data_IF_896780732892
#
_entry.id   IF_896780732892
#
_cell.length_a   1.000
_cell.length_b   1.000
_cell.length_c   1.000
_cell.angle_alpha   90.00
_cell.angle_beta   90.00
_cell.angle_gamma   90.00
#
_symmetry.space_group_name_H-M   'P 1'
#
loop_
_entity.id
_entity.type
_entity.pdbx_description
1 polymer ?
#
# COMPACT_ATOMS: atom_id res chain seq x y z
N UNK A 1 17.71 -72.07 -49.82
CA UNK A 1 17.33 -70.75 -50.46
C UNK A 1 15.84 -70.20 -49.72
N UNK A 2 16.23 -69.23 -49.09
CA UNK A 2 14.35 -68.77 -48.68
C UNK A 2 13.91 -67.83 -49.90
N UNK A 3 12.90 -68.64 -49.90
CA UNK A 3 11.85 -68.01 -51.69
C UNK A 3 11.62 -66.68 -51.58
N UNK A 4 11.85 -65.96 -52.55
CA UNK A 4 11.87 -64.32 -52.65
C UNK A 4 10.59 -63.48 -52.33
N UNK A 5 9.42 -64.51 -52.11
CA UNK A 5 8.26 -63.74 -51.29
C UNK A 5 8.36 -63.74 -49.76
N UNK A 6 9.21 -64.72 -49.08
CA UNK A 6 9.70 -64.77 -47.87
C UNK A 6 10.55 -63.88 -47.51
N UNK A 7 11.59 -63.15 -48.45
CA UNK A 7 12.59 -62.24 -48.74
C UNK A 7 11.76 -60.59 -48.25
N UNK A 8 10.52 -60.72 -49.66
CA UNK A 8 10.21 -59.45 -50.07
C UNK A 8 9.14 -59.25 -48.51
N UNK A 9 8.83 -60.36 -48.04
CA UNK A 9 7.76 -59.80 -46.52
C UNK A 9 8.70 -59.83 -45.82
N UNK A 10 9.74 -60.50 -45.21
CA UNK A 10 10.63 -59.64 -44.17
C UNK A 10 11.31 -58.70 -44.37
N UNK A 11 11.10 -58.13 -45.45
CA UNK A 11 11.82 -56.45 -45.91
C UNK A 11 10.64 -55.61 -45.53
N UNK A 12 9.18 -55.97 -46.16
CA UNK A 12 8.02 -55.23 -46.06
C UNK A 12 8.29 -54.58 -44.65
N UNK A 13 8.04 -55.92 -43.22
CA UNK A 13 8.50 -56.02 -42.05
C UNK A 13 9.10 -55.04 -41.69
N UNK A 14 10.15 -55.16 -41.89
CA UNK A 14 11.16 -54.70 -41.15
C UNK A 14 10.99 -53.44 -41.66
N UNK A 15 10.94 -52.78 -42.63
CA UNK A 15 10.27 -51.15 -43.28
C UNK A 15 8.88 -50.48 -42.40
N UNK A 16 8.47 -51.46 -42.29
CA UNK A 16 6.97 -51.05 -41.36
C UNK A 16 7.59 -50.62 -39.99
N UNK A 17 8.46 -51.73 -39.47
CA UNK A 17 8.61 -51.68 -37.97
C UNK A 17 9.86 -49.92 -37.98
N UNK A 18 10.64 -49.95 -38.96
CA UNK A 18 11.65 -49.02 -38.89
C UNK A 18 10.54 -47.58 -39.20
N UNK A 19 9.81 -47.45 -39.91
CA UNK A 19 8.82 -46.47 -39.74
C UNK A 19 8.44 -46.13 -38.80
N UNK A 20 7.21 -47.10 -38.07
CA UNK A 20 7.18 -47.04 -37.31
C UNK A 20 7.73 -46.49 -35.70
N UNK A 21 8.95 -47.19 -35.99
CA UNK A 21 9.87 -46.56 -34.70
C UNK A 21 10.71 -44.79 -34.85
N UNK A 22 10.75 -44.79 -36.67
CA UNK A 22 10.83 -43.23 -36.65
C UNK A 22 9.80 -42.49 -36.40
N UNK A 23 8.61 -42.46 -36.78
CA UNK A 23 7.37 -42.10 -36.51
C UNK A 23 7.17 -41.83 -34.98
N UNK A 24 7.55 -42.76 -34.31
CA UNK A 24 6.86 -42.40 -32.58
C UNK A 24 8.67 -41.84 -31.99
N UNK A 25 9.59 -41.73 -32.80
CA UNK A 25 10.91 -41.31 -32.00
C UNK A 25 10.55 -39.89 -32.54
N UNK A 26 9.66 -38.88 -33.34
CA UNK A 26 9.50 -37.59 -33.61
C UNK A 26 7.80 -36.86 -33.39
N UNK A 27 7.39 -38.11 -32.43
CA UNK A 27 5.64 -37.89 -31.91
C UNK A 27 6.21 -37.62 -30.27
N UNK A 28 5.55 -36.35 -29.98
CA UNK A 28 5.28 -36.18 -28.63
C UNK A 28 4.61 -36.19 -27.81
N UNK A 29 4.20 -36.48 -26.50
CA UNK A 29 2.89 -36.38 -25.86
C UNK A 29 2.73 -35.27 -24.57
N UNK A 30 2.17 -34.40 -25.59
CA UNK A 30 1.70 -33.09 -24.46
C UNK A 30 0.98 -32.44 -24.17
N UNK A 31 1.21 -32.39 -22.61
CA UNK A 31 -0.17 -32.25 -21.66
C UNK A 31 -0.73 -31.04 -21.46
N UNK A 32 -1.63 -30.25 -21.79
CA UNK A 32 -2.26 -29.01 -21.98
C UNK A 32 -2.96 -28.66 -20.61
N UNK A 33 -2.53 -27.71 -19.73
CA UNK A 33 -3.76 -27.34 -18.59
C UNK A 33 -4.12 -25.61 -19.18
N UNK A 34 -5.07 -25.96 -18.62
CA UNK A 34 -5.31 -24.36 -18.09
C UNK A 34 -6.02 -23.85 -17.06
N UNK A 35 -5.64 -22.77 -16.51
CA UNK A 35 -6.45 -22.33 -14.73
C UNK A 35 -7.56 -22.32 -14.88
N UNK A 36 -8.07 -22.26 -16.06
CA UNK A 36 -9.93 -22.44 -16.16
C UNK A 36 -10.53 -24.01 -16.01
N UNK A 37 -9.73 -24.91 -15.70
CA UNK A 37 -9.61 -26.17 -15.78
C UNK A 37 -9.48 -27.21 -17.09
N UNK A 38 -9.57 -26.68 -18.27
CA UNK A 38 -9.34 -27.42 -18.98
C UNK A 38 -8.19 -28.39 -19.06
N UNK A 39 -8.08 -29.80 -19.46
CA UNK A 39 -7.03 -30.44 -19.23
C UNK A 39 -7.04 -31.65 -20.74
N UNK A 40 -5.96 -31.17 -21.67
CA UNK A 40 -5.78 -32.26 -22.83
C UNK A 40 -4.90 -32.99 -22.91
N UNK A 41 -5.10 -33.79 -23.23
CA UNK A 41 -3.14 -34.79 -24.25
C UNK A 41 -3.76 -34.38 -25.30
N UNK A 42 -2.46 -34.26 -25.98
CA UNK A 42 -2.06 -34.13 -27.53
C UNK A 42 -1.03 -34.75 -27.93
N UNK A 43 -1.23 -35.66 -29.18
CA UNK A 43 0.06 -35.94 -29.68
C UNK A 43 0.67 -34.81 -30.75
N UNK A 44 2.04 -34.61 -30.53
CA UNK A 44 2.08 -33.31 -30.90
C UNK A 44 4.17 -33.75 -31.72
N UNK A 45 4.38 -32.89 -32.88
CA UNK A 45 5.30 -33.21 -32.76
C UNK A 45 6.53 -32.86 -32.12
N UNK A 46 8.25 -33.49 -32.02
CA UNK A 46 8.75 -33.35 -31.64
C UNK A 46 9.30 -32.11 -31.37
N UNK A 47 9.33 -31.73 -31.76
CA UNK A 47 10.16 -30.05 -32.09
C UNK A 47 8.43 -29.11 -32.23
N UNK A 48 7.77 -29.61 -31.72
CA UNK A 48 6.30 -28.34 -32.10
C UNK A 48 6.57 -27.21 -31.45
N UNK A 49 6.53 -26.08 -31.13
CA UNK A 49 5.94 -24.60 -30.77
C UNK A 49 5.62 -24.91 -29.77
N UNK A 50 5.16 -24.17 -28.65
CA UNK A 50 4.31 -23.79 -27.88
C UNK A 50 3.18 -22.98 -28.46
N UNK A 51 3.27 -22.18 -29.59
CA UNK A 51 2.02 -21.53 -30.08
C UNK A 51 1.52 -22.24 -31.51
N UNK A 52 2.11 -23.92 -31.96
CA UNK A 52 1.83 -25.02 -32.55
C UNK A 52 0.91 -25.71 -31.67
N UNK A 53 1.29 -25.67 -30.42
CA UNK A 53 0.78 -26.64 -29.61
C UNK A 53 -0.84 -26.21 -29.14
N UNK A 54 -0.72 -24.71 -28.41
CA UNK A 54 -2.28 -24.34 -28.67
C UNK A 54 -3.06 -23.89 -29.60
N UNK A 55 -2.45 -24.23 -30.93
CA UNK A 55 -3.17 -24.10 -32.08
C UNK A 55 -4.04 -25.54 -32.43
N UNK A 56 -3.33 -26.53 -31.98
CA UNK A 56 -3.86 -27.75 -31.83
C UNK A 56 -4.99 -28.15 -30.78
N UNK A 57 -4.63 -27.38 -29.55
CA UNK A 57 -5.49 -27.72 -28.34
C UNK A 57 -6.65 -27.02 -28.54
N UNK A 58 -7.13 -26.22 -29.60
CA UNK A 58 -7.85 -24.90 -29.59
C UNK A 58 -7.99 -23.96 -28.60
N UNK A 59 -6.90 -23.77 -27.55
CA UNK A 59 -7.26 -22.85 -26.40
C UNK A 59 -6.22 -21.87 -27.19
N UNK A 60 -6.70 -20.85 -27.15
CA UNK A 60 -6.15 -19.14 -26.96
C UNK A 60 -5.68 -18.45 -25.98
N UNK A 61 -4.75 -18.13 -25.91
CA UNK A 61 -4.19 -17.02 -25.01
C UNK A 61 -4.93 -15.36 -25.46
N UNK A 62 -5.16 -14.90 -24.18
CA UNK A 62 -5.63 -13.89 -24.14
C UNK A 62 -4.37 -12.90 -23.96
N UNK A 63 -4.97 -11.76 -23.76
CA UNK A 63 -3.80 -10.76 -23.39
C UNK A 63 -3.35 -10.68 -21.71
N UNK A 64 -2.53 -10.49 -21.13
CA UNK A 64 -1.98 -10.93 -19.81
C UNK A 64 -1.50 -12.44 -19.30
N UNK A 65 -2.45 -13.02 -20.07
CA UNK A 65 -2.40 -14.83 -20.08
C UNK A 65 -0.76 -14.90 -19.83
N UNK A 66 0.01 -16.00 -19.17
CA UNK A 66 1.19 -16.39 -19.04
C UNK A 66 0.92 -17.97 -19.45
N UNK A 67 2.03 -18.07 -20.71
CA UNK A 67 2.03 -19.61 -20.95
C UNK A 67 3.96 -19.99 -20.38
N UNK A 68 3.31 -21.53 -20.31
CA UNK A 68 4.79 -22.31 -19.95
C UNK A 68 4.84 -23.55 -20.40
N UNK A 69 6.16 -23.26 -21.30
CA UNK A 69 5.61 -24.63 -22.17
C UNK A 69 7.57 -25.42 -21.72
N UNK A 70 7.37 -26.69 -21.40
CA UNK A 70 8.36 -27.69 -20.52
C UNK A 70 8.11 -28.78 -21.17
N UNK A 71 9.21 -28.78 -21.62
CA UNK A 71 9.71 -30.37 -22.71
C UNK A 71 10.47 -30.82 -21.57
N UNK A 72 10.11 -32.31 -20.77
CA UNK A 72 10.58 -33.28 -21.01
C UNK A 72 11.40 -34.38 -21.35
N UNK A 73 12.41 -35.10 -21.05
CA UNK A 73 12.85 -36.29 -21.49
C UNK A 73 12.22 -37.49 -21.75
N UNK A 74 11.87 -38.31 -22.51
CA UNK A 74 11.38 -39.43 -22.89
C UNK A 74 9.66 -39.26 -23.77
N UNK A 75 9.23 -37.67 -24.72
CA UNK A 75 8.97 -36.91 -25.54
C UNK A 75 7.69 -37.06 -24.67
N UNK A 76 8.07 -36.31 -23.67
CA UNK A 76 6.84 -35.90 -22.88
C UNK A 76 6.97 -34.22 -23.27
N UNK A 77 5.66 -33.86 -22.80
CA UNK A 77 6.03 -32.20 -22.53
C UNK A 77 4.94 -31.61 -21.91
N UNK A 78 4.47 -30.78 -21.09
CA UNK A 78 3.26 -29.93 -20.98
C UNK A 78 3.49 -28.55 -21.43
N UNK A 79 2.63 -27.84 -21.66
CA UNK A 79 1.62 -26.71 -21.94
C UNK A 79 0.91 -25.92 -20.63
N UNK A 80 1.36 -25.65 -19.69
CA UNK A 80 0.03 -24.49 -18.99
C UNK A 80 0.51 -23.06 -19.39
N UNK A 81 -1.51 -22.82 -19.25
CA UNK A 81 -1.75 -21.81 -19.45
C UNK A 81 -2.61 -21.14 -18.19
N UNK A 82 -1.79 -19.79 -17.77
CA UNK A 82 -2.40 -19.22 -16.32
C UNK A 82 -3.00 -18.04 -16.80
N UNK A 83 -4.32 -18.28 -16.53
CA UNK A 83 -5.42 -17.26 -17.19
C UNK A 83 -5.25 -15.49 -16.26
N UNK A 84 -4.75 -14.58 -16.98
CA UNK A 84 -4.89 -13.32 -16.36
C UNK A 84 -6.35 -12.86 -16.00
N UNK A 85 -6.76 -12.53 -14.72
CA UNK A 85 -7.79 -11.83 -14.25
C UNK A 85 -7.64 -10.07 -14.09
N UNK A 86 -8.85 -9.52 -14.00
CA UNK A 86 -8.48 -7.82 -13.95
C UNK A 86 -9.23 -7.69 -12.46
N UNK A 87 -7.77 -6.97 -12.42
CA UNK A 87 -8.39 -5.62 -11.08
C UNK A 87 -8.25 -4.61 -11.48
N UNK A 88 -9.13 -4.03 -10.47
CA UNK A 88 -9.34 -2.40 -10.90
C UNK A 88 -8.54 -1.11 -9.46
N UNK A 89 -8.13 -0.83 -9.56
CA UNK A 89 -7.38 0.42 -8.82
C UNK A 89 -7.68 1.59 -8.97
N UNK A 90 -8.48 2.65 -7.79
CA UNK A 90 -8.50 3.53 -8.05
C UNK A 90 -7.39 4.53 -6.71
N UNK A 91 -7.19 5.49 -7.87
CA UNK A 91 -5.77 6.19 -7.75
C UNK A 91 -6.29 7.44 -8.11
N UNK A 92 -6.27 8.86 -7.35
CA UNK A 92 -6.11 10.27 -7.70
C UNK A 92 -7.79 10.71 -8.60
N UNK A 93 -8.84 9.84 -8.29
CA UNK A 93 -9.88 10.25 -8.85
C UNK A 93 -10.02 9.25 -10.26
N UNK A 94 -9.10 8.38 -10.66
CA UNK A 94 -8.91 7.68 -12.04
C UNK A 94 -8.94 6.39 -11.62
N UNK A 95 -9.56 5.23 -12.53
CA UNK A 95 -9.73 3.89 -12.44
C UNK A 95 -8.68 3.68 -13.38
N UNK A 96 -7.57 2.76 -12.71
CA UNK A 96 -6.90 1.94 -14.02
C UNK A 96 -7.36 0.00 -13.67
N UNK A 97 -7.48 0.13 -14.79
CA UNK A 97 -7.88 -1.71 -14.66
C UNK A 97 -6.11 -2.51 -15.62
N UNK A 98 -6.02 -3.33 -14.20
CA UNK A 98 -4.86 -4.43 -14.48
C UNK A 98 -5.04 -5.53 -14.78
N UNK A 99 -4.10 -6.17 -15.55
CA UNK A 99 -4.25 -7.44 -15.95
C UNK A 99 -3.01 -8.15 -14.99
N UNK A 100 -3.71 -9.52 -14.01
CA UNK A 100 -2.86 -10.37 -13.37
C UNK A 100 -2.95 -11.93 -13.54
N UNK A 101 -2.19 -12.32 -13.65
CA UNK A 101 -1.77 -14.09 -13.06
C UNK A 101 -1.99 -14.32 -11.87
N UNK A 102 -1.65 -13.99 -10.80
CA UNK A 102 -0.99 -13.53 -9.80
C UNK A 102 -0.59 -12.72 -9.05
N UNK A 103 -0.15 -12.27 -7.94
CA UNK A 103 0.53 -11.31 -7.10
C UNK A 103 -0.50 -10.43 -5.88
N UNK A 104 0.18 -9.51 -5.27
CA UNK A 104 -0.15 -8.31 -4.19
C UNK A 104 -0.92 -7.39 -4.79
N UNK A 105 -1.34 -6.60 -4.09
CA UNK A 105 -1.76 -5.29 -4.09
C UNK A 105 -0.16 -4.50 -4.98
N UNK A 106 0.64 -4.27 -4.13
CA UNK A 106 1.95 -4.19 -4.55
C UNK A 106 2.29 -4.47 -6.12
N UNK A 107 2.15 -5.75 -6.34
CA UNK A 107 2.85 -6.15 -7.99
C UNK A 107 1.14 -5.52 -8.41
N UNK A 108 0.28 -5.07 -8.19
CA UNK A 108 -0.54 -4.37 -8.85
C UNK A 108 -0.70 -2.93 -9.81
N UNK A 109 0.09 -1.74 -8.30
CA UNK A 109 0.28 -0.94 -8.30
C UNK A 109 1.76 -0.91 -9.46
N UNK A 110 2.72 -1.24 -9.31
CA UNK A 110 4.07 -1.24 -9.98
C UNK A 110 3.69 -1.48 -11.18
N UNK A 111 2.31 -2.59 -11.67
CA UNK A 111 2.25 -2.50 -13.31
C UNK A 111 0.95 -1.64 -13.67
N UNK A 112 0.69 -1.20 -13.00
CA UNK A 112 -0.18 0.05 -12.98
C UNK A 112 0.70 1.49 -13.42
N UNK A 113 1.93 1.75 -12.78
CA UNK A 113 2.75 2.42 -12.78
C UNK A 113 2.30 3.63 -11.55
N UNK A 114 1.90 3.48 -10.48
CA UNK A 114 1.78 3.50 -9.75
C UNK A 114 2.27 3.66 -8.40
N UNK A 115 3.03 5.21 -7.95
CA UNK A 115 3.89 4.66 -7.15
C UNK A 115 3.77 5.47 -5.37
N UNK A 116 3.43 4.94 -4.28
CA UNK A 116 3.09 5.45 -3.20
C UNK A 116 4.45 6.42 -2.72
N UNK A 117 4.11 7.43 -2.25
CA UNK A 117 4.80 8.48 -1.63
C UNK A 117 4.37 8.88 0.19
N UNK A 118 5.73 8.93 0.73
CA UNK A 118 6.12 9.51 2.41
C UNK A 118 4.80 8.41 2.95
N UNK A 119 3.41 9.06 3.59
CA UNK A 119 2.57 8.18 4.29
C UNK A 119 1.61 7.60 3.48
N UNK A 120 1.71 7.64 2.09
CA UNK A 120 0.09 7.11 1.35
C UNK A 120 0.26 5.61 1.59
N UNK A 121 -1.13 5.42 1.44
CA UNK A 121 -1.52 3.61 1.84
C UNK A 121 -2.15 3.07 0.81
N UNK A 122 -3.09 2.18 0.72
CA UNK A 122 -3.79 1.19 0.13
C UNK A 122 -4.39 0.44 0.88
N UNK A 123 -6.40 0.44 0.52
CA UNK A 123 -7.31 -0.25 0.54
C UNK A 123 -7.48 -1.72 -0.11
N UNK A 124 -7.33 -2.79 -0.14
CA UNK A 124 -6.44 -3.52 0.90
C UNK A 124 -4.91 -3.23 1.04
N UNK A 125 -4.02 -3.51 2.03
CA UNK A 125 -2.71 -3.42 2.11
C UNK A 125 -2.04 -4.09 1.28
N UNK A 126 -0.75 -3.39 1.31
CA UNK A 126 0.56 -3.98 -0.03
C UNK A 126 0.89 -5.36 -0.04
N UNK A 127 0.59 -6.07 0.92
CA UNK A 127 0.95 -7.67 0.95
C UNK A 127 -0.22 -8.58 0.81
N UNK A 128 -1.77 -7.35 0.73
CA UNK A 128 -2.88 -8.60 0.23
C UNK A 128 -2.74 -9.16 -0.80
N UNK A 129 -3.16 -10.97 -1.05
CA UNK A 129 -3.26 -11.30 -2.36
C UNK A 129 -4.37 -10.53 -3.18
N UNK A 130 -4.06 -10.41 -4.32
CA UNK A 130 -5.15 -9.96 -5.27
C UNK A 130 -5.88 -10.95 -5.79
N UNK A 131 -6.96 -11.18 -5.80
CA UNK A 131 -7.93 -11.93 -7.26
C UNK A 131 -8.75 -11.38 -8.17
N UNK A 132 -8.97 -12.52 -8.81
CA UNK A 132 -10.33 -11.70 -9.83
C UNK A 132 -11.24 -10.86 -9.74
N UNK A 133 -11.51 -8.90 -9.98
CA UNK A 133 -12.78 -8.39 -9.19
C UNK A 133 -12.01 -7.95 -7.95
N UNK A 134 -10.86 -7.97 -7.54
CA UNK A 134 -10.43 -7.21 -6.47
C UNK A 134 -10.18 -5.67 -7.14
N UNK A 135 -10.87 -4.79 -5.81
CA UNK A 135 -11.09 -3.53 -5.99
C UNK A 135 -9.70 -3.13 -5.39
N UNK A 136 -8.64 -2.10 -5.40
CA UNK A 136 -7.85 -1.38 -4.79
C UNK A 136 -8.21 -0.11 -4.30
N UNK A 137 -7.87 0.95 -3.68
CA UNK A 137 -7.99 2.10 -3.75
C UNK A 137 -7.00 2.79 -2.62
N UNK A 138 -6.01 3.85 -3.36
CA UNK A 138 -5.04 4.45 -2.70
C UNK A 138 -5.48 5.74 -2.47
N UNK A 139 -4.56 6.20 -1.41
CA UNK A 139 -5.17 6.95 -0.40
C UNK A 139 -4.18 7.67 -0.50
N UNK A 140 -3.93 9.41 -0.82
CA UNK A 140 -3.01 10.33 -0.68
C UNK A 140 -2.68 10.99 0.22
N UNK A 141 -1.58 11.49 1.57
CA UNK A 141 -1.47 11.55 2.44
C UNK A 141 -0.51 12.73 2.37
N UNK A 142 -1.16 13.95 2.59
CA UNK A 142 -0.28 15.36 2.89
C UNK A 142 -0.63 15.86 3.85
N UNK A 143 0.35 16.80 4.14
CA UNK A 143 0.77 17.42 5.56
C UNK A 143 1.10 18.82 5.07
N UNK A 144 0.27 19.87 5.58
CA UNK A 144 0.75 20.98 5.72
C UNK A 144 0.71 21.84 7.25
N UNK A 145 2.01 22.60 7.29
CA UNK A 145 2.14 23.28 8.74
C UNK A 145 1.71 24.74 8.56
N UNK A 146 0.60 24.81 9.64
CA UNK A 146 0.10 26.14 9.90
C UNK A 146 0.62 26.87 11.15
N UNK A 147 1.01 28.14 10.86
CA UNK A 147 1.61 28.85 11.96
C UNK A 147 1.32 29.95 12.91
N UNK A 148 0.31 30.10 14.11
CA UNK A 148 -0.30 31.02 14.54
C UNK A 148 0.60 31.65 16.08
N UNK A 149 0.09 32.76 15.64
CA UNK A 149 0.25 33.60 17.24
C UNK A 149 -0.46 33.51 17.86
N UNK A 150 -0.54 33.10 19.35
CA UNK A 150 -2.10 32.93 20.41
C UNK A 150 -1.50 33.86 21.68
N UNK A 151 -2.31 34.45 21.84
CA UNK A 151 -2.13 35.19 23.77
C UNK A 151 -2.19 34.30 24.50
N UNK A 152 -0.95 34.14 25.43
CA UNK A 152 -0.46 33.55 26.89
C UNK A 152 -1.43 34.60 27.83
N UNK A 153 -2.52 34.32 28.52
CA UNK A 153 -3.41 35.03 29.38
C UNK A 153 -2.25 35.41 30.75
N UNK A 154 -2.32 36.26 31.46
CA UNK A 154 -1.56 36.93 32.24
C UNK A 154 -2.68 36.16 33.44
N UNK A 155 -1.94 36.02 34.79
CA UNK A 155 -2.23 35.56 36.17
C UNK A 155 -2.62 36.80 37.21
N UNK A 156 -3.13 36.81 37.84
CA UNK A 156 -3.95 37.93 38.89
C UNK A 156 -3.35 37.76 40.29
N UNK A 157 -2.29 38.15 40.66
CA UNK A 157 -1.91 37.73 41.98
C UNK A 157 -2.53 39.20 42.99
N UNK A 158 -2.53 38.75 44.33
CA UNK A 158 -3.16 39.51 45.68
C UNK A 158 -1.43 39.22 46.29
N UNK A 159 -0.80 40.82 46.64
CA UNK A 159 -0.03 41.06 47.73
C UNK A 159 -0.93 41.74 49.04
N UNK A 160 -1.19 41.01 49.92
CA UNK A 160 -1.49 41.64 51.05
C UNK A 160 -0.56 42.28 51.82
N UNK A 161 -1.27 43.67 52.71
CA UNK A 161 -0.34 44.97 53.01
C UNK A 161 -1.12 44.50 54.66
N UNK A 162 -0.36 44.51 55.75
CA UNK A 162 -0.88 44.79 57.09
C UNK A 162 -1.18 46.36 57.36
N UNK A 163 -0.63 47.39 57.16
CA UNK A 163 0.17 48.22 57.06
C UNK A 163 -1.04 49.64 57.50
N UNK A 164 -2.30 49.24 57.07
CA UNK A 164 -3.45 50.07 56.89
C UNK A 164 -4.54 49.86 57.43
N UNK A 165 -4.95 49.45 58.75
CA UNK A 165 -6.03 48.84 59.55
C UNK A 165 -7.05 49.65 59.00
N UNK A 166 -7.14 50.45 58.52
CA UNK A 166 -8.57 51.56 58.20
C UNK A 166 -9.12 51.71 57.23
N UNK A 167 -8.57 50.84 55.76
CA UNK A 167 -8.92 50.70 54.56
C UNK A 167 -8.74 49.35 54.02
N UNK A 168 -9.68 48.12 55.24
CA UNK A 168 -10.36 47.99 54.50
C UNK A 168 -11.06 47.17 53.41
N UNK A 169 -10.28 46.33 52.14
CA UNK A 169 -11.32 46.11 51.34
C UNK A 169 -11.10 47.41 49.87
N UNK A 170 -9.84 48.28 50.09
CA UNK A 170 -9.16 49.10 49.01
C UNK A 170 -7.65 48.28 48.49
N UNK A 171 -7.61 48.16 47.51
CA UNK A 171 -7.30 47.57 46.59
C UNK A 171 -6.09 48.84 45.76
N UNK A 172 -5.21 48.35 45.09
CA UNK A 172 -4.46 49.61 44.15
C UNK A 172 -3.68 48.49 43.28
N UNK A 173 -3.66 48.89 42.22
CA UNK A 173 -3.11 48.27 41.35
C UNK A 173 -1.05 48.64 41.27
N UNK A 174 -0.16 47.80 41.60
CA UNK A 174 1.17 47.58 41.62
C UNK A 174 2.03 47.68 40.27
N UNK A 175 1.52 46.48 39.38
CA UNK A 175 1.70 46.30 37.73
C UNK A 175 0.23 45.76 37.56
N UNK A 176 0.86 46.54 36.16
CA UNK A 176 -0.51 45.98 35.21
C UNK A 176 -0.18 44.98 34.64
N UNK A 177 -0.83 43.91 34.27
CA UNK A 177 -0.81 42.46 33.70
C UNK A 177 -1.05 42.93 32.38
N UNK A 178 0.25 42.50 31.41
CA UNK A 178 0.56 42.40 30.00
C UNK A 178 -0.15 40.74 29.81
N UNK A 179 -1.00 40.48 28.20
CA UNK A 179 -0.91 38.67 28.27
C UNK A 179 0.29 39.14 27.10
N UNK A 180 1.44 37.85 27.56
CA UNK A 180 1.63 37.47 26.75
C UNK A 180 1.78 36.74 25.16
N UNK A 181 2.61 36.26 24.33
CA UNK A 181 2.36 35.56 23.03
C UNK A 181 2.96 34.50 22.99
N UNK A 182 2.70 33.11 22.43
CA UNK A 182 2.99 32.32 21.91
C UNK A 182 2.90 31.51 20.39
N UNK A 183 4.03 31.73 19.52
CA UNK A 183 3.84 30.67 18.52
C UNK A 183 3.49 29.66 18.54
N UNK A 184 2.38 28.88 17.88
CA UNK A 184 1.88 27.36 17.68
C UNK A 184 1.91 27.02 16.12
N UNK A 185 3.01 26.23 16.02
CA UNK A 185 3.14 25.32 14.89
C UNK A 185 1.96 24.41 15.26
N UNK A 186 1.12 23.84 13.57
CA UNK A 186 0.27 22.85 13.58
C UNK A 186 0.57 22.15 12.66
N UNK A 187 0.42 20.97 12.23
CA UNK A 187 0.50 19.76 11.12
C UNK A 187 -0.52 19.56 11.17
N UNK A 188 -1.05 19.80 9.95
CA UNK A 188 -2.45 19.30 9.62
C UNK A 188 -2.35 18.29 8.53
N UNK A 189 -3.06 17.00 8.80
CA UNK A 189 -2.99 16.01 8.07
C UNK A 189 -4.23 15.73 7.12
N UNK A 190 -3.67 15.81 5.63
CA UNK A 190 -4.63 15.60 4.52
C UNK A 190 -4.97 13.94 4.31
N UNK A 191 -6.23 13.54 4.04
CA UNK A 191 -5.73 12.12 3.75
C UNK A 191 -7.51 12.65 1.99
N UNK A 192 -7.06 11.98 1.06
CA UNK A 192 -7.35 12.05 -0.61
C UNK A 192 -7.93 13.84 -0.32
N UNK A 193 -6.95 14.42 0.00
CA UNK A 193 -7.57 16.14 0.05
C UNK A 193 -8.67 16.60 1.02
N UNK A 194 -9.03 15.82 1.85
CA UNK A 194 -9.83 16.20 3.45
C UNK A 194 -9.15 16.17 4.32
N UNK A 195 -9.21 17.12 5.50
CA UNK A 195 -8.26 17.03 6.81
C UNK A 195 -8.81 16.18 7.25
N UNK A 196 -7.76 15.13 8.20
CA UNK A 196 -8.35 14.09 9.40
C UNK A 196 -8.03 14.49 10.55
N UNK A 197 -7.11 14.87 10.65
CA UNK A 197 -6.02 15.47 12.17
C UNK A 197 -5.54 16.58 12.02
N UNK A 198 -5.30 17.02 13.22
CA UNK A 198 -4.72 18.51 13.66
C UNK A 198 -3.71 18.14 14.64
N UNK A 199 -2.41 18.29 14.43
CA UNK A 199 -1.89 17.99 15.49
C UNK A 199 -0.39 19.41 15.71
N UNK A 200 -0.82 19.61 17.02
CA UNK A 200 0.36 20.63 17.45
C UNK A 200 1.83 19.62 17.59
N UNK A 201 3.03 20.60 16.90
CA UNK A 201 3.81 19.87 16.54
C UNK A 201 5.69 20.42 17.78
N UNK A 202 4.77 21.76 17.87
CA UNK A 202 5.73 22.96 17.97
C UNK A 202 4.99 24.21 19.23
N UNK A 203 5.49 24.73 20.26
CA UNK A 203 4.70 26.20 20.94
C UNK A 203 6.11 26.70 21.38
N UNK A 204 6.44 27.73 20.87
CA UNK A 204 7.51 28.76 21.05
C UNK A 204 6.96 29.65 21.98
N UNK A 205 7.00 30.42 23.09
CA UNK A 205 7.02 31.58 23.99
C UNK A 205 7.58 32.32 23.11
N UNK A 206 7.30 33.33 22.45
CA UNK A 206 7.81 34.72 21.99
C UNK A 206 7.83 35.62 22.98
N UNK A 207 6.70 36.09 23.74
CA UNK A 207 6.70 37.44 24.88
C UNK A 207 5.62 36.26 25.89
N UNK A 208 6.98 36.63 26.97
CA UNK A 208 6.18 36.34 28.55
C UNK A 208 5.47 36.84 28.81
N UNK A 209 3.88 36.62 29.45
CA UNK A 209 3.41 37.17 30.20
C UNK A 209 3.45 38.00 31.45
N UNK A 210 3.27 39.19 31.59
CA UNK A 210 3.48 39.51 33.03
C UNK A 210 1.80 40.07 33.64
N UNK A 211 2.41 39.53 35.24
CA UNK A 211 0.99 39.55 36.16
C UNK A 211 0.61 40.37 36.02
N UNK A 212 -1.05 40.48 36.29
CA UNK A 212 -1.42 41.73 37.37
C UNK A 212 -1.34 41.35 38.37
N UNK A 213 -0.30 42.89 39.13
CA UNK A 213 -0.43 42.92 40.54
C UNK A 213 -1.38 43.75 41.53
N UNK A 214 -1.88 43.30 42.25
CA UNK A 214 -2.30 44.02 42.97
C UNK A 214 -2.51 44.10 44.53
N UNK A 215 -2.16 45.31 45.28
CA UNK A 215 -2.06 45.49 46.44
C UNK A 215 -3.30 45.09 47.01
N UNK A 216 -3.56 44.52 48.26
CA UNK A 216 -5.04 44.31 48.87
C UNK A 216 -5.00 44.55 49.95
N UNK A 217 -5.54 45.63 51.09
CA UNK A 217 -5.57 45.88 52.40
C UNK A 217 -7.10 45.17 52.61
N UNK A 218 -6.37 44.19 54.20
CA UNK A 218 -7.64 43.38 54.73
C UNK A 218 -7.06 42.23 55.36
N UNK A 219 -8.30 41.26 55.95
CA UNK A 219 -8.14 40.51 56.90
C UNK A 219 -7.84 38.84 55.89
N UNK A 220 -6.29 38.55 56.27
CA UNK A 220 -5.89 37.66 55.25
C UNK A 220 -4.61 38.34 55.37
N UNK A 221 -3.98 39.66 55.51
CA UNK A 221 -2.65 39.84 54.79
C UNK A 221 -1.72 38.97 56.38
N UNK A 222 -0.80 39.02 55.78
CA UNK A 222 0.60 38.03 56.57
C UNK A 222 0.86 39.14 57.48
N UNK A 223 0.87 38.77 58.96
CA UNK A 223 0.96 39.15 60.09
C UNK A 223 2.84 39.75 60.02
N UNK A 224 2.92 41.19 60.26
CA UNK A 224 4.32 41.59 59.79
C UNK A 224 5.08 40.91 61.17
N UNK A 225 6.07 40.39 60.84
CA UNK A 225 6.81 39.83 61.66
C UNK A 225 7.74 40.76 62.79
N UNK A 226 7.48 41.76 62.87
CA UNK A 226 7.59 43.17 63.55
C UNK A 226 6.37 43.67 64.68
N UNK A 227 5.44 42.88 64.29
CA UNK A 227 4.16 43.52 65.17
C UNK A 227 3.62 41.45 65.74
N UNK A 228 4.58 40.88 65.80
CA UNK A 228 4.73 39.55 66.46
C UNK A 228 5.39 39.74 68.15
N UNK A 229 5.06 40.80 68.90
CA UNK A 229 5.52 40.68 70.17
C UNK A 229 4.15 41.09 71.44
#
# INVERSE_FOLDING_TARGET
AVSPRVLAFCVMVVCLVATLGVTAANLRLTYVTDSNGARQVLLTDADASPAQVMHLSGIRSEEGDEVYYTAFSGNLASLNIERAFSVSISADGQEYPVKLVFGTVADALERAGITLEGDDYTEPALDHVVTAGSKIVVHRVDYEERVETQAIPYDTQYVYTSLYFRNTGRTTTVQHGAAGQQTVTTRDRYVDGELENSTVVDTTTTVEPTDHVIKTYGAGAPVSPLTGA
#
